data_IF_839431168766
#
_entry.id   IF_839431168766
#
_cell.length_a   1.000
_cell.length_b   1.000
_cell.length_c   1.000
_cell.angle_alpha   90.00
_cell.angle_beta   90.00
_cell.angle_gamma   90.00
#
_symmetry.space_group_name_H-M   'P 1'
#
loop_
_entity.id
_entity.type
_entity.pdbx_description
1 polymer ?
#
# COMPACT_ATOMS: atom_id res chain seq x y z
N UNK A 1 31.74 20.69 -31.61
CA UNK A 1 31.32 19.38 -30.23
C UNK A 1 32.39 19.01 -29.69
N UNK A 2 31.70 19.24 -28.35
CA UNK A 2 33.27 17.98 -27.66
C UNK A 2 32.92 16.81 -27.35
N UNK A 3 33.41 15.73 -28.01
CA UNK A 3 32.88 14.41 -26.96
C UNK A 3 32.77 14.21 -26.03
N UNK A 4 31.36 13.57 -25.20
CA UNK A 4 31.71 13.02 -23.84
C UNK A 4 31.97 12.36 -23.96
N UNK A 5 32.97 11.90 -23.00
CA UNK A 5 33.87 11.31 -22.12
C UNK A 5 32.97 9.99 -21.47
N UNK A 6 32.15 8.81 -21.68
CA UNK A 6 31.87 7.78 -21.17
C UNK A 6 32.64 7.60 -19.91
N UNK A 7 31.90 8.09 -18.51
CA UNK A 7 31.98 7.81 -17.14
C UNK A 7 32.14 8.95 -16.29
N UNK A 8 32.59 10.31 -16.74
CA UNK A 8 32.16 11.24 -16.25
C UNK A 8 30.92 11.64 -16.17
N UNK A 9 31.24 12.08 -14.18
CA UNK A 9 30.04 13.09 -13.89
C UNK A 9 30.65 14.37 -12.84
N UNK A 10 29.57 15.45 -12.98
CA UNK A 10 29.77 16.26 -11.92
C UNK A 10 29.38 16.03 -10.66
N UNK A 11 28.98 15.04 -10.12
CA UNK A 11 28.84 15.18 -8.58
C UNK A 11 29.60 14.54 -8.25
N UNK A 12 29.82 14.68 -7.05
CA UNK A 12 31.19 13.72 -5.68
C UNK A 12 30.10 12.10 -5.37
N UNK A 13 31.12 10.82 -6.19
CA UNK A 13 31.29 10.03 -5.96
C UNK A 13 30.90 9.65 -4.43
N UNK A 14 29.11 9.80 -3.96
CA UNK A 14 29.21 9.41 -2.76
C UNK A 14 28.81 7.95 -3.31
N UNK A 15 29.20 6.89 -1.66
CA UNK A 15 28.45 5.59 -1.43
C UNK A 15 27.14 5.67 -1.48
N UNK A 16 26.98 4.52 -2.72
CA UNK A 16 25.46 4.21 -2.94
C UNK A 16 25.53 2.95 -2.47
N UNK A 17 24.43 2.90 -1.21
CA UNK A 17 24.21 1.82 -0.87
C UNK A 17 23.40 0.71 -1.58
N UNK A 18 23.84 -0.51 -1.55
CA UNK A 18 23.59 -1.44 -2.38
C UNK A 18 21.75 -1.90 -1.96
N UNK A 19 21.23 -0.84 -1.67
CA UNK A 19 19.51 -0.83 -1.99
C UNK A 19 19.14 -1.52 -3.25
N UNK A 20 19.45 -2.10 -3.85
CA UNK A 20 19.32 -2.34 -5.51
C UNK A 20 17.81 -3.25 -4.91
N UNK A 21 16.54 -3.09 -5.38
CA UNK A 21 14.99 -3.88 -4.94
C UNK A 21 15.20 -5.11 -5.04
N UNK A 22 15.52 -6.48 -4.18
CA UNK A 22 15.51 -7.69 -4.34
C UNK A 22 14.55 -8.34 -4.56
N UNK A 23 14.27 -9.33 -5.37
CA UNK A 23 12.99 -10.14 -5.66
C UNK A 23 13.15 -11.20 -4.61
N UNK A 24 12.14 -11.45 -3.53
CA UNK A 24 12.51 -12.66 -2.25
C UNK A 24 12.07 -13.70 -2.95
N UNK A 25 12.89 -14.72 -2.91
CA UNK A 25 12.25 -16.19 -3.24
C UNK A 25 10.56 -16.46 -2.28
N UNK A 26 10.24 -16.88 -3.14
CA UNK A 26 8.59 -16.96 -2.17
C UNK A 26 8.46 -18.59 -2.10
N UNK A 27 8.41 -18.80 -1.06
CA UNK A 27 7.90 -20.04 -0.66
C UNK A 27 6.91 -20.61 -1.08
N UNK A 28 6.55 -22.21 -1.42
CA UNK A 28 5.69 -22.49 -1.87
C UNK A 28 4.38 -22.24 -1.63
N UNK A 29 3.38 -22.56 -2.35
CA UNK A 29 1.58 -21.65 -2.02
C UNK A 29 1.17 -23.16 -1.65
N UNK A 30 0.14 -22.69 -0.20
CA UNK A 30 -0.58 -23.89 0.61
C UNK A 30 -1.65 -23.29 -0.09
N UNK A 31 -2.50 -24.42 0.27
CA UNK A 31 -4.34 -24.22 -0.17
C UNK A 31 -4.87 -23.37 -1.55
N UNK A 32 -4.33 -23.50 -2.29
CA UNK A 32 -4.75 -22.67 -3.12
C UNK A 32 -4.04 -21.39 -3.58
N UNK A 33 -3.67 -20.52 -2.11
CA UNK A 33 -3.44 -19.43 -1.74
C UNK A 33 -2.12 -18.63 -2.42
N UNK A 34 -2.11 -18.50 -3.96
CA UNK A 34 -1.20 -18.17 -4.96
C UNK A 34 -0.76 -16.67 -4.84
N UNK A 35 -1.37 -15.82 -4.04
CA UNK A 35 -1.17 -14.33 -3.59
C UNK A 35 0.36 -14.13 -3.16
N UNK A 36 1.10 -13.57 -3.62
CA UNK A 36 2.32 -13.62 -2.85
C UNK A 36 2.59 -13.20 -1.90
N UNK A 37 2.13 -12.36 -0.96
CA UNK A 37 2.03 -11.73 0.68
C UNK A 37 1.60 -13.24 1.53
N UNK A 38 0.07 -13.56 0.95
CA UNK A 38 -0.39 -14.65 2.06
C UNK A 38 0.86 -15.87 1.84
N UNK A 39 1.38 -16.38 1.03
CA UNK A 39 2.52 -17.20 1.05
C UNK A 39 3.67 -17.21 2.16
N UNK A 40 4.11 -15.77 2.16
CA UNK A 40 4.67 -15.01 3.08
C UNK A 40 4.69 -15.32 4.32
N UNK A 41 3.37 -14.74 5.08
CA UNK A 41 2.50 -15.02 5.89
C UNK A 41 2.11 -16.42 6.15
N UNK A 42 2.07 -17.37 5.73
CA UNK A 42 1.63 -18.65 5.83
C UNK A 42 2.94 -19.35 6.07
N UNK A 43 3.72 -18.72 5.39
CA UNK A 43 5.47 -19.43 6.13
C UNK A 43 5.52 -18.98 7.47
N UNK A 44 5.52 -17.45 7.35
CA UNK A 44 5.43 -16.78 8.98
C UNK A 44 4.68 -18.04 10.22
N UNK A 45 3.80 -18.22 10.10
CA UNK A 45 2.89 -18.50 10.76
C UNK A 45 3.11 -20.06 11.21
N UNK A 46 3.10 -20.54 9.86
CA UNK A 46 3.53 -22.56 10.22
C UNK A 46 4.79 -22.56 10.91
N UNK A 47 5.91 -21.06 10.89
CA UNK A 47 7.31 -21.33 11.21
C UNK A 47 6.58 -21.10 12.78
N UNK A 48 6.20 -20.86 13.33
CA UNK A 48 5.85 -19.70 14.61
C UNK A 48 4.66 -20.83 15.59
N UNK A 49 4.40 -21.98 14.47
CA UNK A 49 3.05 -23.00 15.45
C UNK A 49 1.73 -21.99 15.46
N UNK A 50 1.73 -20.85 14.61
CA UNK A 50 0.32 -19.86 14.58
C UNK A 50 -0.82 -20.00 13.84
N UNK A 51 -2.14 -19.93 14.24
CA UNK A 51 -3.07 -20.36 14.00
C UNK A 51 -3.47 -19.60 12.17
N UNK A 52 -4.09 -20.08 11.28
CA UNK A 52 -4.49 -18.94 10.37
C UNK A 52 -5.61 -18.17 11.05
N UNK A 53 -5.81 -16.73 10.93
CA UNK A 53 -6.71 -15.76 11.24
C UNK A 53 -7.84 -16.01 10.10
N UNK A 54 -9.31 -16.15 10.69
CA UNK A 54 -10.10 -16.32 9.54
C UNK A 54 -10.71 -15.44 9.34
N UNK A 55 -11.54 -15.16 7.53
CA UNK A 55 -11.61 -14.28 7.14
C UNK A 55 -12.71 -13.68 8.05
N UNK A 56 -12.54 -11.86 7.65
CA UNK A 56 -13.70 -11.42 8.34
C UNK A 56 -15.00 -10.92 7.81
N UNK A 57 -16.06 -10.64 8.12
CA UNK A 57 -17.11 -10.32 7.85
C UNK A 57 -16.86 -9.16 6.90
N UNK A 58 -18.47 -9.06 5.66
CA UNK A 58 -18.57 -7.87 4.89
C UNK A 58 -18.58 -6.41 5.55
N UNK A 59 -19.04 -6.46 6.38
CA UNK A 59 -19.62 -5.31 7.06
C UNK A 59 -18.27 -4.87 7.66
N UNK A 60 -17.67 -5.53 8.66
CA UNK A 60 -16.21 -5.17 8.99
C UNK A 60 -15.24 -5.07 7.96
N UNK A 61 -15.15 -5.54 7.07
CA UNK A 61 -13.78 -5.73 5.57
C UNK A 61 -14.49 -3.65 4.90
N UNK A 62 -16.11 -3.53 4.86
CA UNK A 62 -15.84 -2.43 4.14
C UNK A 62 -15.59 -1.15 5.49
N UNK A 63 -16.08 -1.42 6.86
CA UNK A 63 -15.98 -0.43 7.19
C UNK A 63 -14.16 -0.21 7.16
N UNK A 64 -13.48 -1.05 7.27
CA UNK A 64 -11.83 -0.95 7.31
C UNK A 64 -11.18 -0.10 6.23
N UNK A 65 -11.49 -0.91 4.88
CA UNK A 65 -11.47 -0.82 3.49
C UNK A 65 -11.80 0.98 2.82
N UNK A 66 -13.07 1.52 3.69
CA UNK A 66 -13.13 2.40 3.47
C UNK A 66 -11.80 3.57 4.73
N UNK A 67 -11.96 3.24 5.72
CA UNK A 67 -10.54 4.09 6.54
C UNK A 67 -9.83 3.98 5.91
N UNK A 68 -9.00 3.28 5.67
CA UNK A 68 -7.86 2.87 5.37
C UNK A 68 -7.47 3.17 4.06
N UNK A 69 -8.44 3.60 2.87
CA UNK A 69 -8.35 4.45 1.51
C UNK A 69 -8.64 5.27 1.73
N UNK A 70 -9.79 6.11 2.36
CA UNK A 70 -10.25 6.98 1.69
C UNK A 70 -10.44 8.15 3.21
N UNK A 71 -10.01 7.20 4.56
CA UNK A 71 -10.31 7.85 5.89
C UNK A 71 -11.70 8.64 6.16
N UNK A 72 -12.73 7.99 5.57
CA UNK A 72 -14.07 8.22 5.79
C UNK A 72 -14.87 6.88 6.72
N UNK A 73 -15.61 7.19 7.34
CA UNK A 73 -17.20 5.95 6.90
C UNK A 73 -17.64 5.82 5.73
N UNK A 74 -18.23 4.48 5.82
CA UNK A 74 -18.94 3.85 4.76
C UNK A 74 -20.50 4.37 4.92
N UNK A 75 -21.11 5.49 3.68
CA UNK A 75 -22.63 5.74 4.36
C UNK A 75 -23.35 4.72 4.58
N UNK A 76 -24.52 4.48 5.26
CA UNK A 76 -25.80 3.27 5.52
C UNK A 76 -26.00 2.82 4.29
N UNK A 77 -26.54 3.41 3.22
CA UNK A 77 -27.06 3.10 1.99
C UNK A 77 -26.03 2.18 1.19
N UNK A 78 -24.70 2.58 1.24
CA UNK A 78 -23.50 1.95 0.96
C UNK A 78 -23.15 0.67 1.51
N UNK A 79 -23.53 0.58 2.81
CA UNK A 79 -23.31 -0.64 3.74
C UNK A 79 -24.45 -1.60 3.23
N UNK A 80 -25.45 -1.04 3.24
CA UNK A 80 -27.07 -1.78 2.48
C UNK A 80 -26.58 -2.50 1.08
N UNK A 81 -25.95 -1.63 -0.03
CA UNK A 81 -26.14 -2.07 -1.02
C UNK A 81 -25.02 -3.35 -0.98
N UNK A 82 -23.93 -3.05 -0.71
CA UNK A 82 -22.33 -3.78 -0.53
C UNK A 82 -22.89 -5.06 0.03
N UNK A 83 -23.85 -4.81 1.28
CA UNK A 83 -24.35 -6.64 2.29
C UNK A 83 -25.35 -7.31 1.23
N UNK A 84 -26.28 -6.44 0.21
CA UNK A 84 -27.09 -7.22 -0.69
C UNK A 84 -25.97 -7.27 -2.27
N UNK A 85 -25.33 -7.20 -1.93
CA UNK A 85 -24.05 -7.81 -3.31
C UNK A 85 -23.53 -9.20 -3.15
N UNK A 86 -24.16 -10.00 -4.32
CA UNK A 86 -23.34 -11.60 -3.86
C UNK A 86 -22.22 -11.46 -5.34
N UNK A 87 -21.95 -10.86 -5.24
CA UNK A 87 -21.03 -11.12 -6.57
C UNK A 87 -19.64 -11.37 -5.91
N UNK A 88 -19.22 -12.23 -6.27
CA UNK A 88 -17.80 -12.92 -5.83
C UNK A 88 -16.50 -12.21 -5.89
N UNK A 89 -16.62 -10.65 -6.86
CA UNK A 89 -15.61 -9.65 -7.16
C UNK A 89 -16.06 -8.31 -6.39
N UNK A 90 -17.22 -8.31 -5.78
CA UNK A 90 -17.40 -7.07 -5.00
C UNK A 90 -16.68 -6.30 -3.83
N UNK A 91 -15.82 -7.54 -3.45
CA UNK A 91 -14.76 -6.68 -2.44
C UNK A 91 -13.76 -6.03 -3.22
N UNK A 92 -13.32 -6.65 -4.54
CA UNK A 92 -12.22 -6.11 -5.50
C UNK A 92 -12.70 -4.56 -6.09
N UNK A 93 -13.95 -4.50 -6.70
CA UNK A 93 -14.42 -3.64 -6.94
C UNK A 93 -14.76 -2.42 -6.23
N UNK A 94 -14.86 -3.01 -5.02
CA UNK A 94 -15.01 -1.51 -3.97
C UNK A 94 -13.60 -1.18 -3.56
N UNK A 95 -13.01 -1.72 -4.04
CA UNK A 95 -11.25 -1.20 -3.67
C UNK A 95 -10.98 -0.19 -4.76
N UNK A 96 -10.91 -0.98 -5.78
CA UNK A 96 -11.03 -0.38 -7.20
C UNK A 96 -11.37 1.24 -7.54
N UNK A 97 -13.23 1.14 -6.68
CA UNK A 97 -14.10 2.28 -6.25
C UNK A 97 -13.62 3.29 -5.48
N UNK A 98 -13.17 2.75 -4.60
CA UNK A 98 -12.35 4.07 -3.39
C UNK A 98 -11.07 4.42 -4.13
N UNK A 99 -10.52 3.75 -4.71
CA UNK A 99 -8.90 4.06 -5.14
C UNK A 99 -8.95 5.23 -6.27
N UNK A 100 -10.11 4.72 -7.03
CA UNK A 100 -10.74 5.88 -8.32
C UNK A 100 -11.31 7.22 -7.92
N UNK A 101 -11.60 7.28 -6.55
CA UNK A 101 -11.56 8.81 -5.81
C UNK A 101 -10.97 9.78 -5.51
N UNK A 102 -10.55 10.12 -6.85
CA UNK A 102 -9.17 11.09 -6.59
C UNK A 102 -8.88 11.96 -5.19
N UNK A 103 -10.04 12.38 -5.15
CA UNK A 103 -10.67 13.46 -3.94
C UNK A 103 -10.21 13.08 -2.81
N UNK A 104 -10.97 12.12 -2.31
CA UNK A 104 -10.85 11.25 -1.12
C UNK A 104 -9.80 10.86 -0.52
N UNK A 105 -9.34 10.25 -1.66
CA UNK A 105 -8.21 9.36 -1.54
C UNK A 105 -6.71 10.36 -1.50
N UNK A 106 -7.07 11.56 -2.29
CA UNK A 106 -6.33 12.31 -2.10
C UNK A 106 -6.03 13.36 -1.01
N UNK A 107 -6.93 13.49 -0.32
CA UNK A 107 -7.26 14.16 1.01
C UNK A 107 -6.83 13.27 2.67
N UNK A 108 -6.91 11.89 2.43
CA UNK A 108 -6.52 10.88 3.04
C UNK A 108 -4.74 10.99 3.38
N UNK A 109 -4.47 10.65 1.92
CA UNK A 109 -3.35 10.72 2.48
C UNK A 109 -2.10 11.55 2.26
N UNK A 110 -2.49 12.83 1.64
CA UNK A 110 -1.76 13.92 1.46
C UNK A 110 -1.26 14.39 2.85
N UNK A 111 -1.55 14.50 4.37
CA UNK A 111 -0.97 14.74 5.64
C UNK A 111 -0.14 13.57 5.48
N UNK A 112 -0.02 11.89 5.02
CA UNK A 112 0.99 11.29 5.37
C UNK A 112 2.11 11.04 4.26
N UNK A 113 1.86 11.47 3.37
CA UNK A 113 3.00 11.63 2.44
C UNK A 113 3.44 13.09 2.47
N UNK A 114 3.04 14.20 2.83
CA UNK A 114 3.52 15.67 3.18
C UNK A 114 4.83 15.07 4.16
N UNK A 115 4.25 14.41 5.26
CA UNK A 115 5.32 14.30 6.46
C UNK A 115 6.42 13.35 5.87
N UNK A 116 6.34 12.23 5.37
CA UNK A 116 6.85 11.01 4.89
C UNK A 116 8.04 11.58 3.77
N UNK A 117 7.65 12.38 2.37
CA UNK A 117 8.35 12.82 1.50
C UNK A 117 9.12 13.92 2.22
N UNK A 118 9.05 14.39 3.44
CA UNK A 118 9.44 15.76 3.93
C UNK A 118 9.42 17.15 2.86
N UNK A 119 8.07 17.07 2.54
CA UNK A 119 7.64 17.90 1.34
C UNK A 119 7.85 19.49 1.85
N UNK A 120 9.49 20.10 1.61
CA UNK A 120 10.29 20.73 2.41
C UNK A 120 9.38 22.58 2.45
N UNK A 121 9.35 22.84 3.78
CA UNK A 121 8.82 24.12 3.89
C UNK A 121 10.22 25.14 3.75
N UNK A 122 10.71 25.42 2.73
CA UNK A 122 11.00 26.58 2.86
C UNK A 122 10.79 28.01 3.32
N UNK A 123 10.04 27.48 4.62
CA UNK A 123 9.37 28.62 5.55
C UNK A 123 10.70 28.93 6.24
N UNK A 124 10.84 30.58 6.31
CA UNK A 124 11.72 31.31 7.26
C UNK A 124 11.89 30.97 8.90
N UNK A 125 12.38 30.14 9.13
CA UNK A 125 12.63 29.50 10.22
C UNK A 125 13.89 28.76 10.52
N UNK A 126 14.91 29.79 9.88
CA UNK A 126 16.25 29.14 10.06
C UNK A 126 16.81 29.90 11.34
N UNK A 127 16.96 29.13 12.58
CA UNK A 127 17.05 29.79 14.00
C UNK A 127 18.65 29.28 13.66
N UNK A 128 19.59 31.01 13.10
CA UNK A 128 21.17 30.66 13.01
C UNK A 128 21.65 31.04 14.83
#
# INVERSE_FOLDING_TARGET
DLPWEAGYSFGIVAYEPPLKPRRPDLPLAEDCRNHPIDRLIDRYLSQHELPRPAPIDDATFLRRVHLDLVGLLPTPEELKAFLADCSVDKRTLKIRELLADDTAYADHWLSFFNDLLRNDYSGTGFIT
#
